data_IF_301754687435
#
_entry.id   IF_301754687435
#
_cell.length_a   1.000
_cell.length_b   1.000
_cell.length_c   1.000
_cell.angle_alpha   90.00
_cell.angle_beta   90.00
_cell.angle_gamma   90.00
#
_symmetry.space_group_name_H-M   'P 1'
#
loop_
_entity.id
_entity.type
_entity.pdbx_description
1 polymer ?
#
# COMPACT_ATOMS: atom_id res chain seq x y z
N UNK A 1 24.30 -19.91 36.45
CA UNK A 1 24.70 -18.75 35.27
C UNK A 1 24.27 -18.99 34.32
N UNK A 2 24.23 -20.68 33.69
CA UNK A 2 24.01 -21.00 32.57
C UNK A 2 22.08 -21.02 31.81
N UNK A 3 21.64 -20.94 32.99
CA UNK A 3 20.11 -21.14 33.34
C UNK A 3 19.69 -19.85 33.30
N UNK A 4 20.10 -18.69 33.99
CA UNK A 4 20.12 -17.19 33.88
C UNK A 4 20.11 -16.76 32.53
N UNK A 5 21.45 -17.07 31.58
CA UNK A 5 21.54 -16.62 29.96
C UNK A 5 20.64 -17.35 29.05
N UNK A 6 19.85 -18.59 29.64
CA UNK A 6 19.16 -19.00 28.41
C UNK A 6 18.07 -18.61 28.55
N UNK A 7 17.29 -18.34 30.41
CA UNK A 7 16.24 -18.01 30.37
C UNK A 7 16.09 -15.97 30.13
N UNK A 8 17.00 -15.68 29.99
CA UNK A 8 17.24 -13.64 29.49
C UNK A 8 17.25 -14.62 27.92
N UNK A 9 17.96 -14.71 27.35
CA UNK A 9 18.04 -15.42 26.27
C UNK A 9 16.36 -15.08 25.62
N UNK A 10 15.41 -16.22 26.29
CA UNK A 10 14.11 -16.44 25.90
C UNK A 10 13.32 -15.11 26.11
N UNK A 11 13.64 -14.27 27.16
CA UNK A 11 13.02 -12.91 27.68
C UNK A 11 13.13 -11.84 26.22
N UNK A 12 14.36 -11.92 25.83
CA UNK A 12 14.89 -10.96 24.76
C UNK A 12 13.96 -11.32 23.26
N UNK A 13 14.24 -12.84 22.99
CA UNK A 13 13.58 -12.97 22.14
C UNK A 13 11.81 -12.69 21.83
N UNK A 14 11.07 -13.31 23.43
CA UNK A 14 9.82 -12.64 23.51
C UNK A 14 9.47 -11.21 23.80
N UNK A 15 10.42 -10.37 24.12
CA UNK A 15 10.51 -8.79 23.47
C UNK A 15 9.92 -8.33 22.44
N UNK A 16 11.03 -9.23 21.47
CA UNK A 16 11.25 -8.96 20.11
C UNK A 16 9.99 -9.34 19.49
N UNK A 17 9.51 -10.21 19.72
CA UNK A 17 8.02 -10.95 18.72
C UNK A 17 6.98 -9.68 19.24
N UNK A 18 6.89 -9.43 20.14
CA UNK A 18 5.72 -8.63 20.77
C UNK A 18 5.44 -7.45 20.11
N UNK A 19 6.86 -6.79 19.72
CA UNK A 19 6.77 -5.72 18.88
C UNK A 19 6.44 -5.73 17.80
N UNK A 20 6.36 -7.18 17.19
CA UNK A 20 5.48 -7.17 15.57
C UNK A 20 3.64 -7.35 15.76
N UNK A 21 3.60 -8.17 17.07
CA UNK A 21 2.12 -8.17 17.06
C UNK A 21 1.48 -6.61 17.36
N UNK A 22 2.29 -5.72 18.08
CA UNK A 22 1.78 -4.46 18.09
C UNK A 22 1.11 -3.82 16.89
N UNK A 23 1.47 -3.85 16.06
CA UNK A 23 1.69 -3.48 14.52
C UNK A 23 0.18 -3.79 13.98
N UNK A 24 -0.29 -5.59 14.31
CA UNK A 24 -0.96 -6.09 14.26
C UNK A 24 -2.55 -5.51 15.01
N UNK A 25 -2.01 -5.36 16.21
CA UNK A 25 -2.79 -4.86 17.09
C UNK A 25 -3.48 -3.40 16.91
N UNK A 26 -2.56 -2.70 16.51
CA UNK A 26 -2.89 -1.11 15.95
C UNK A 26 -3.96 -1.03 14.83
N UNK A 27 -3.46 -1.92 13.73
CA UNK A 27 -4.22 -2.45 12.76
C UNK A 27 -6.21 -2.85 13.44
N UNK A 28 -5.75 -3.45 14.28
CA UNK A 28 -7.22 -4.54 14.93
C UNK A 28 -7.87 -3.33 15.73
N UNK A 29 -6.80 -2.57 16.33
CA UNK A 29 -7.44 -0.94 17.12
C UNK A 29 -8.21 -0.26 16.42
N UNK A 30 -7.94 0.07 14.80
CA UNK A 30 -8.48 0.94 13.65
C UNK A 30 -9.85 0.35 13.80
N UNK A 31 -10.53 -0.66 13.45
CA UNK A 31 -11.96 -0.96 13.28
C UNK A 31 -13.37 -0.43 14.57
N UNK A 32 -13.56 0.01 14.20
CA UNK A 32 -15.12 1.02 14.93
C UNK A 32 -15.42 -0.74 15.60
N UNK A 33 -15.93 -0.62 16.87
CA UNK A 33 -16.53 -1.65 17.43
C UNK A 33 -18.66 -1.33 17.48
N UNK A 34 -18.75 -0.38 16.60
CA UNK A 34 -20.25 -0.54 16.23
C UNK A 34 -20.54 0.37 15.02
N UNK A 35 -21.56 0.26 13.88
CA UNK A 35 -21.51 1.02 13.19
C UNK A 35 -23.88 1.43 13.81
N UNK A 36 -23.44 2.48 13.04
CA UNK A 36 -24.99 3.57 12.74
C UNK A 36 -25.49 3.06 11.39
N UNK A 37 -26.84 2.30 11.67
CA UNK A 37 -27.54 1.57 10.53
C UNK A 37 -28.68 1.97 10.25
N UNK A 38 -29.37 3.34 9.43
CA UNK A 38 -30.50 3.23 9.18
C UNK A 38 -31.53 1.74 8.54
N UNK A 39 -32.29 1.50 9.55
CA UNK A 39 -32.92 0.50 9.29
C UNK A 39 -34.69 0.86 9.58
N UNK A 40 -35.87 0.78 8.66
CA UNK A 40 -37.00 0.86 8.74
C UNK A 40 -37.63 2.53 8.99
N UNK A 41 -36.55 3.65 8.18
CA UNK A 41 -36.11 4.66 8.57
C UNK A 41 -36.04 5.47 10.30
N UNK A 42 -35.24 4.35 10.78
CA UNK A 42 -34.63 5.00 12.36
C UNK A 42 -33.03 4.50 12.14
N UNK A 43 -32.47 5.55 12.43
CA UNK A 43 -31.15 5.43 12.98
C UNK A 43 -30.74 4.37 14.56
N UNK A 44 -29.99 3.35 13.88
CA UNK A 44 -30.03 2.45 15.24
C UNK A 44 -28.32 2.19 15.40
N UNK A 45 -27.62 2.43 16.45
CA UNK A 45 -26.03 1.69 16.91
C UNK A 45 -26.53 0.22 16.70
N UNK A 46 -25.65 -0.58 16.13
CA UNK A 46 -25.39 -1.80 16.38
C UNK A 46 -23.74 -2.19 16.46
N UNK A 47 -23.61 -3.49 17.16
CA UNK A 47 -22.39 -3.97 16.80
C UNK A 47 -22.00 -4.23 15.63
N UNK A 48 -20.68 -3.96 15.08
CA UNK A 48 -19.94 -4.42 13.94
C UNK A 48 -19.94 -5.29 12.75
N UNK A 49 -20.02 -6.72 14.08
CA UNK A 49 -20.84 -7.77 13.76
C UNK A 49 -22.10 -8.03 13.23
N UNK A 50 -22.95 -7.08 13.64
CA UNK A 50 -24.49 -7.65 13.06
C UNK A 50 -24.95 -6.83 11.81
N UNK A 51 -23.85 -5.84 11.16
CA UNK A 51 -24.32 -5.07 9.90
C UNK A 51 -23.87 -6.04 8.78
N UNK A 52 -25.37 -5.92 7.87
CA UNK A 52 -25.18 -7.18 6.87
C UNK A 52 -25.05 -5.95 5.38
N UNK A 53 -24.66 -7.00 4.45
CA UNK A 53 -24.04 -6.36 3.22
C UNK A 53 -25.61 -6.12 2.84
N UNK A 54 -25.98 -4.57 2.12
CA UNK A 54 -26.50 -3.86 1.62
C UNK A 54 -27.73 -3.36 2.84
N UNK A 55 -26.90 -3.14 4.02
CA UNK A 55 -27.52 -1.92 5.22
C UNK A 55 -26.95 -0.80 4.57
N UNK A 56 -27.33 0.37 5.48
CA UNK A 56 -27.44 1.91 4.73
C UNK A 56 -26.41 2.25 6.02
N UNK A 57 -25.37 2.32 6.36
CA UNK A 57 -24.54 2.96 7.63
C UNK A 57 -24.18 4.56 7.39
N UNK A 58 -24.53 4.96 8.40
CA UNK A 58 -24.35 7.00 8.59
C UNK A 58 -22.92 6.98 9.06
N UNK A 59 -22.56 7.70 8.21
CA UNK A 59 -20.75 7.83 9.10
C UNK A 59 -20.76 9.52 9.10
N UNK A 60 -20.44 10.25 10.19
CA UNK A 60 -20.27 11.82 10.35
C UNK A 60 -18.94 12.39 9.97
N UNK A 61 -18.78 13.27 10.23
CA UNK A 61 -17.39 14.07 10.42
C UNK A 61 -17.10 13.41 11.23
N UNK A 62 -15.49 13.55 11.37
CA UNK A 62 -14.42 12.78 12.33
C UNK A 62 -14.52 11.20 12.64
N UNK A 63 -15.69 10.46 12.32
CA UNK A 63 -16.43 8.58 12.41
C UNK A 63 -15.36 8.34 11.56
N UNK A 64 -15.00 7.17 11.86
CA UNK A 64 -14.63 5.80 11.12
C UNK A 64 -15.41 5.35 10.32
N UNK A 65 -15.10 4.95 8.78
CA UNK A 65 -16.14 4.40 8.23
C UNK A 65 -15.48 2.73 8.34
N UNK A 66 -17.25 2.19 9.20
CA UNK A 66 -16.88 0.70 10.13
C UNK A 66 -17.15 -0.51 8.79
N UNK A 67 -17.06 -0.24 7.62
CA UNK A 67 -17.73 -1.17 6.78
C UNK A 67 -17.27 -1.29 5.03
N UNK A 68 -16.70 -1.77 4.52
CA UNK A 68 -16.63 -1.28 3.06
C UNK A 68 -17.92 -1.13 2.11
N UNK A 69 -18.26 -0.47 1.31
CA UNK A 69 -19.26 0.55 0.74
C UNK A 69 -19.07 0.70 -0.21
N UNK A 70 -20.40 1.53 -0.66
CA UNK A 70 -20.44 2.43 -1.66
C UNK A 70 -21.61 3.63 -1.48
N UNK A 71 -21.03 4.79 -1.40
CA UNK A 71 -21.84 6.48 -1.55
C UNK A 71 -23.21 6.21 -2.08
N UNK A 72 -23.84 5.78 -1.06
CA UNK A 72 -25.54 6.33 -1.79
C UNK A 72 -25.81 8.00 -1.40
N UNK A 73 -25.21 8.84 -0.57
CA UNK A 73 -25.78 10.19 -0.12
C UNK A 73 -24.35 10.45 1.10
N UNK A 74 -24.20 12.26 -0.30
CA UNK A 74 -23.37 12.76 0.78
C UNK A 74 -22.39 13.13 -0.11
N UNK A 75 -21.50 14.21 0.61
CA UNK A 75 -20.01 14.40 -0.25
C UNK A 75 -19.23 14.85 1.39
N UNK A 76 -17.71 13.90 1.06
CA UNK A 76 -16.74 14.44 2.05
C UNK A 76 -15.16 13.70 1.56
N UNK A 77 -14.67 14.52 2.22
CA UNK A 77 -13.41 14.28 1.77
C UNK A 77 -13.09 12.92 3.26
N UNK A 78 -12.27 11.61 2.27
CA UNK A 78 -12.19 10.79 3.68
C UNK A 78 -10.45 10.18 3.28
N UNK A 79 -9.68 10.19 4.64
CA UNK A 79 -8.69 10.02 4.64
C UNK A 79 -8.44 8.43 4.80
N UNK A 80 -7.96 7.86 3.59
CA UNK A 80 -7.39 6.46 3.17
C UNK A 80 -5.73 6.50 3.34
N UNK A 81 -5.04 7.42 4.00
CA UNK A 81 -3.54 7.40 4.57
C UNK A 81 -3.12 5.99 4.79
N UNK A 82 -4.12 5.29 6.41
CA UNK A 82 -3.74 4.13 7.18
C UNK A 82 -3.86 2.77 6.32
N UNK A 83 -4.49 3.15 4.82
CA UNK A 83 -4.61 1.86 4.40
C UNK A 83 -3.69 2.10 3.16
N UNK A 84 -3.95 3.16 1.80
CA UNK A 84 -3.33 3.12 0.52
C UNK A 84 -1.95 3.76 1.14
N UNK A 85 -1.78 4.49 1.69
CA UNK A 85 -0.31 5.34 2.45
C UNK A 85 -0.31 6.44 1.83
N UNK A 86 -1.27 6.74 1.02
CA UNK A 86 -1.88 8.26 0.67
C UNK A 86 -1.93 9.26 1.89
N UNK A 87 -0.90 10.69 1.90
CA UNK A 87 -1.27 11.81 2.96
C UNK A 87 -2.39 12.24 2.73
N UNK A 88 -3.04 12.12 1.44
CA UNK A 88 -4.24 13.28 0.94
C UNK A 88 -5.35 12.80 1.06
N UNK A 89 -6.02 13.59 1.51
CA UNK A 89 -7.68 12.72 1.79
C UNK A 89 -8.52 12.69 0.19
N UNK A 90 -9.06 11.88 0.03
CA UNK A 90 -9.87 11.85 -1.48
C UNK A 90 -10.91 12.24 -1.09
N UNK A 91 -11.49 13.09 -1.88
CA UNK A 91 -13.08 13.50 -1.76
C UNK A 91 -13.95 12.38 -2.44
N UNK A 92 -14.94 12.23 -1.79
CA UNK A 92 -15.89 10.75 -2.02
C UNK A 92 -17.37 11.32 -2.11
N UNK A 93 -18.23 11.08 -3.46
CA UNK A 93 -19.55 11.51 -3.74
C UNK A 93 -20.04 10.15 -4.15
N UNK A 94 -21.80 10.25 -4.14
CA UNK A 94 -22.73 9.28 -4.56
C UNK A 94 -22.16 8.43 -5.82
N UNK A 95 -22.10 6.87 -5.45
CA UNK A 95 -21.47 6.25 -6.17
C UNK A 95 -20.08 5.82 -6.08
N UNK A 96 -19.53 6.81 -5.26
CA UNK A 96 -17.91 6.24 -4.91
C UNK A 96 -17.82 4.88 -4.00
N UNK A 97 -16.62 4.58 -4.06
CA UNK A 97 -16.14 3.33 -2.67
C UNK A 97 -15.77 4.05 -2.04
N UNK A 98 -16.00 3.23 -0.78
CA UNK A 98 -15.42 3.41 0.91
C UNK A 98 -14.41 2.10 1.25
N UNK A 99 -13.64 2.48 1.72
CA UNK A 99 -13.21 1.59 2.39
C UNK A 99 -12.74 1.55 3.93
N UNK A 100 -13.46 0.40 4.90
CA UNK A 100 -13.40 0.43 5.91
C UNK A 100 -12.30 0.83 6.99
N UNK A 101 -12.41 1.34 8.50
CA UNK A 101 -11.09 1.57 8.99
C UNK A 101 -10.92 3.30 8.61
N UNK A 102 -10.79 3.71 7.15
CA UNK A 102 -10.57 5.19 6.90
C UNK A 102 -11.56 6.08 7.73
N UNK A 103 -10.85 7.66 7.98
CA UNK A 103 -11.43 8.25 8.58
C UNK A 103 -12.02 9.61 7.96
N UNK A 104 -13.79 9.62 8.12
CA UNK A 104 -14.24 10.39 7.14
C UNK A 104 -14.07 11.93 8.06
N UNK A 105 -13.81 13.06 7.19
CA UNK A 105 -13.17 14.59 7.65
C UNK A 105 -14.45 15.25 7.96
N UNK A 106 -15.06 15.19 6.40
CA UNK A 106 -15.97 16.74 6.64
C UNK A 106 -17.50 16.86 6.70
N UNK A 107 -17.97 16.05 5.61
CA UNK A 107 -19.33 15.36 5.92
C UNK A 107 -19.71 14.30 6.64
N UNK A 108 -21.32 14.61 6.00
CA UNK A 108 -22.00 13.39 6.41
C UNK A 108 -22.20 12.72 5.52
N UNK A 109 -22.07 11.01 5.30
CA UNK A 109 -21.89 9.97 4.35
C UNK A 109 -22.86 9.07 4.56
N UNK A 110 -23.92 8.55 3.52
CA UNK A 110 -24.69 7.59 4.20
C UNK A 110 -23.63 6.61 2.98
N UNK A 111 -23.70 5.10 2.83
CA UNK A 111 -22.70 4.35 2.79
C UNK A 111 -23.35 2.69 2.50
N UNK A 112 -23.80 2.52 1.09
CA UNK A 112 -24.25 0.65 1.59
C UNK A 112 -23.33 -0.20 1.90
N UNK A 113 -23.14 -1.09 2.61
CA UNK A 113 -22.46 -2.17 2.81
C UNK A 113 -22.17 -2.85 1.86
N UNK A 114 -20.85 -3.01 1.11
CA UNK A 114 -20.89 -3.85 0.25
C UNK A 114 -19.78 -5.46 1.03
N UNK A 115 -19.21 -4.79 1.60
CA UNK A 115 -17.81 -5.76 2.51
C UNK A 115 -18.22 -6.19 4.11
N UNK A 116 -18.51 -6.94 4.36
CA UNK A 116 -18.61 -6.88 6.05
C UNK A 116 -17.55 -8.25 6.73
N UNK A 117 -17.18 -7.75 8.16
CA UNK A 117 -16.25 -8.84 8.65
C UNK A 117 -14.93 -9.52 7.83
N UNK A 118 -15.06 -10.59 7.48
CA UNK A 118 -13.63 -11.22 6.65
C UNK A 118 -13.68 -10.76 5.19
N UNK A 119 -14.82 -10.17 4.77
CA UNK A 119 -14.89 -9.85 3.38
C UNK A 119 -13.97 -8.15 3.56
N UNK A 120 -13.99 -7.36 4.37
CA UNK A 120 -13.63 -6.17 4.38
C UNK A 120 -12.34 -6.23 3.56
N UNK A 121 -11.90 -5.20 3.01
CA UNK A 121 -10.44 -4.99 2.27
C UNK A 121 -9.06 -4.99 3.97
N UNK A 122 -9.44 -4.53 5.04
CA UNK A 122 -8.50 -4.47 5.82
C UNK A 122 -8.30 -6.05 6.56
N UNK A 123 -9.48 -6.68 6.46
CA UNK A 123 -9.52 -7.98 7.46
C UNK A 123 -8.83 -8.72 6.21
N UNK A 124 -8.80 -8.68 4.52
CA UNK A 124 -7.53 -9.10 3.87
C UNK A 124 -6.12 -9.00 4.08
N UNK A 125 -6.16 -7.76 4.11
CA UNK A 125 -4.77 -6.79 4.46
C UNK A 125 -4.13 -7.81 6.21
N UNK A 126 -4.90 -8.13 7.16
CA UNK A 126 -4.56 -8.72 8.06
C UNK A 126 -4.32 -9.76 7.91
N UNK A 127 -5.30 -10.41 7.19
CA UNK A 127 -4.90 -12.30 6.73
C UNK A 127 -3.05 -12.44 6.06
N UNK A 128 -3.37 -11.34 4.65
CA UNK A 128 -2.24 -11.55 4.29
C UNK A 128 -0.93 -11.20 5.14
N UNK A 129 -0.77 -10.59 5.94
CA UNK A 129 0.08 -9.81 7.07
C UNK A 129 0.34 -11.14 7.87
N UNK A 130 -0.86 -11.72 8.45
CA UNK A 130 -0.74 -13.13 9.44
C UNK A 130 -0.21 -14.38 8.65
N UNK A 131 -0.84 -14.61 7.54
CA UNK A 131 0.06 -15.77 6.41
C UNK A 131 1.65 -14.92 6.32
N UNK A 132 1.86 -13.83 5.97
CA UNK A 132 3.28 -13.77 5.85
C UNK A 132 4.41 -13.65 7.09
N UNK A 133 3.94 -13.90 8.26
CA UNK A 133 4.27 -13.85 9.70
C UNK A 133 5.32 -15.20 9.89
N UNK A 134 4.28 -16.24 9.09
CA UNK A 134 4.90 -17.40 9.69
C UNK A 134 6.12 -17.75 8.81
N UNK A 135 6.44 -17.38 8.08
CA UNK A 135 7.86 -17.48 7.38
C UNK A 135 8.72 -17.89 7.99
N UNK A 136 9.74 -18.37 7.88
CA UNK A 136 11.13 -18.42 8.74
C UNK A 136 12.39 -17.81 7.33
N UNK A 137 13.27 -17.23 8.04
CA UNK A 137 14.42 -16.59 7.52
C UNK A 137 15.34 -17.48 7.35
N UNK A 138 15.70 -17.27 5.79
CA UNK A 138 17.71 -18.13 5.30
C UNK A 138 18.41 -18.45 6.53
N UNK A 139 18.63 -17.17 6.40
CA UNK A 139 20.29 -17.52 7.27
C UNK A 139 19.89 -18.19 9.03
N UNK A 140 18.57 -17.91 9.70
CA UNK A 140 18.41 -19.03 10.49
C UNK A 140 18.56 -20.26 10.37
N UNK A 141 17.87 -21.24 8.77
CA UNK A 141 18.54 -22.05 8.29
C UNK A 141 20.26 -22.34 8.36
N UNK A 142 20.60 -21.64 7.95
CA UNK A 142 22.77 -21.75 7.86
C UNK A 142 23.08 -21.64 9.70
N UNK A 143 22.03 -21.23 10.59
CA UNK A 143 22.54 -21.41 11.57
C UNK A 143 22.23 -22.71 12.48
N UNK A 144 20.99 -22.77 12.28
CA UNK A 144 20.38 -24.17 12.22
C UNK A 144 21.23 -25.41 11.73
N UNK A 145 21.62 -25.41 10.37
CA UNK A 145 22.86 -26.67 9.51
C UNK A 145 24.04 -26.72 10.84
N UNK A 146 24.84 -25.39 10.96
CA UNK A 146 25.66 -25.51 11.75
C UNK A 146 25.66 -26.34 12.61
N UNK A 147 24.81 -26.05 13.68
CA UNK A 147 24.40 -26.91 14.74
C UNK A 147 23.99 -27.91 14.51
N UNK A 148 23.32 -28.47 13.43
CA UNK A 148 23.11 -30.27 13.67
C UNK A 148 24.24 -31.12 12.87
N UNK A 149 25.41 -29.99 12.59
CA UNK A 149 26.56 -30.64 12.74
C UNK A 149 27.83 -30.56 13.69
N UNK A 150 27.89 -29.13 14.81
CA UNK A 150 28.18 -29.11 15.53
C UNK A 150 28.02 -29.78 16.85
N UNK A 151 26.35 -30.38 16.75
CA UNK A 151 26.07 -31.11 18.27
C UNK A 151 26.41 -32.45 18.31
N UNK A 152 26.31 -33.48 16.86
CA UNK A 152 27.12 -34.52 16.50
C UNK A 152 28.66 -34.71 17.01
N UNK A 153 29.17 -33.54 16.58
CA UNK A 153 30.87 -33.36 16.91
C UNK A 153 31.22 -33.16 18.43
N UNK A 154 30.54 -32.42 18.79
CA UNK A 154 30.73 -32.04 20.57
C UNK A 154 30.57 -33.32 21.49
N UNK A 155 29.37 -34.10 21.33
CA UNK A 155 28.95 -35.35 21.71
C UNK A 155 30.11 -36.89 21.16
N UNK A 156 30.25 -36.86 19.62
CA UNK A 156 32.11 -37.26 19.59
C UNK A 156 32.96 -37.30 20.70
N UNK A 157 33.50 -36.35 20.49
CA UNK A 157 34.49 -35.74 20.87
C UNK A 157 34.78 -35.81 22.68
N UNK A 158 33.20 -35.43 23.06
CA UNK A 158 33.14 -35.68 24.71
C UNK A 158 33.03 -36.85 25.07
N UNK A 159 32.17 -37.58 24.12
CA UNK A 159 32.93 -39.10 24.44
C UNK A 159 33.98 -40.11 24.44
N UNK A 160 34.96 -39.87 23.36
CA UNK A 160 36.41 -39.71 22.59
C UNK A 160 36.71 -39.56 24.57
N UNK A 161 36.94 -38.05 24.78
CA UNK A 161 37.43 -37.37 26.33
C UNK A 161 37.47 -38.93 27.00
N UNK A 162 35.91 -38.77 27.63
CA UNK A 162 35.51 -39.71 28.30
C UNK A 162 36.36 -41.13 28.66
N UNK A 163 36.29 -41.91 27.34
CA UNK A 163 37.21 -42.93 26.74
C UNK A 163 38.53 -43.24 27.22
N UNK A 164 39.01 -42.14 26.83
CA UNK A 164 40.66 -41.95 27.01
C UNK A 164 41.05 -41.68 28.69
N UNK A 165 40.37 -40.74 29.12
CA UNK A 165 40.41 -40.62 30.55
C UNK A 165 40.17 -42.23 31.74
N UNK A 166 39.26 -42.24 31.18
CA UNK A 166 38.92 -43.54 31.70
C UNK A 166 39.66 -44.78 31.63
N UNK A 167 39.81 -44.68 30.54
CA UNK A 167 40.53 -46.37 29.94
C UNK A 167 42.09 -46.22 30.17
N UNK A 168 42.56 -45.10 29.33
CA UNK A 168 43.68 -45.33 29.26
C UNK A 168 44.72 -44.53 30.52
N UNK A 169 44.25 -43.35 30.88
CA UNK A 169 44.46 -42.68 31.97
C UNK A 169 43.90 -43.34 33.40
N UNK A 170 43.32 -44.35 33.15
CA UNK A 170 42.62 -44.89 34.89
C UNK A 170 42.55 -44.00 35.84
N UNK A 171 41.86 -42.90 35.43
CA UNK A 171 41.02 -41.94 36.25
C UNK A 171 39.75 -42.38 36.58
N UNK A 172 39.07 -41.76 38.03
CA UNK A 172 38.50 -42.33 38.08
C UNK A 172 37.22 -41.89 38.04
N UNK A 173 36.06 -42.53 37.82
CA UNK A 173 34.87 -43.14 36.89
C UNK A 173 34.40 -41.21 37.03
N UNK A 174 34.28 -40.63 37.94
CA UNK A 174 33.70 -39.46 38.40
C UNK A 174 34.69 -38.01 37.92
N UNK A 175 36.16 -38.40 37.78
CA UNK A 175 36.45 -37.63 37.47
C UNK A 175 36.37 -37.58 35.72
N UNK A 176 36.27 -39.00 34.78
CA UNK A 176 35.84 -39.15 33.63
C UNK A 176 34.65 -38.60 32.97
N UNK A 177 33.54 -39.00 33.77
CA UNK A 177 32.40 -38.03 33.95
C UNK A 177 32.35 -36.36 34.34
N UNK A 178 32.77 -35.66 35.15
CA UNK A 178 33.42 -34.64 35.21
C UNK A 178 33.54 -33.70 33.82
N UNK A 179 34.93 -34.66 33.26
CA UNK A 179 35.70 -33.94 31.73
C UNK A 179 34.46 -34.33 30.73
N UNK A 180 33.48 -34.98 30.88
CA UNK A 180 32.58 -35.16 29.79
C UNK A 180 30.87 -34.02 29.99
N UNK A 181 30.65 -34.15 30.68
CA UNK A 181 30.25 -32.93 31.31
C UNK A 181 30.75 -31.57 30.92
N UNK A 182 31.67 -31.68 31.97
CA UNK A 182 32.56 -30.03 31.65
C UNK A 182 32.40 -29.41 30.28
N UNK A 183 32.64 -30.83 28.90
CA UNK A 183 33.65 -30.27 27.48
C UNK A 183 31.73 -30.11 26.82
N UNK A 184 30.63 -30.66 27.18
CA UNK A 184 29.07 -30.15 26.34
C UNK A 184 28.44 -29.11 27.30
N UNK A 185 29.11 -28.80 28.31
CA UNK A 185 28.57 -27.01 28.98
C UNK A 185 29.41 -26.09 28.62
N UNK A 186 30.55 -26.07 28.14
CA UNK A 186 31.54 -25.18 27.34
C UNK A 186 31.01 -25.21 25.89
N UNK A 187 30.72 -26.40 25.35
CA UNK A 187 30.08 -25.69 24.02
C UNK A 187 29.18 -25.34 24.10
N UNK A 188 28.05 -25.30 24.53
CA UNK A 188 26.84 -24.36 24.72
C UNK A 188 27.38 -23.33 23.56
N UNK A 189 26.83 -23.00 22.51
CA UNK A 189 26.61 -22.49 21.40
C UNK A 189 25.31 -21.29 22.17
N UNK A 190 25.55 -20.94 23.21
CA UNK A 190 24.45 -19.88 23.94
C UNK A 190 24.00 -18.77 22.67
N UNK A 191 25.53 -17.97 22.34
CA UNK A 191 24.99 -16.73 21.99
C UNK A 191 25.21 -16.78 20.11
N UNK A 192 25.51 -18.25 19.35
CA UNK A 192 24.68 -17.97 17.91
C UNK A 192 23.79 -17.63 18.25
N UNK A 193 22.77 -18.40 18.95
CA UNK A 193 20.95 -18.31 18.77
C UNK A 193 20.50 -16.95 18.85
N UNK A 194 21.12 -15.73 19.40
CA UNK A 194 20.78 -14.35 19.60
C UNK A 194 21.70 -13.23 18.76
N UNK A 195 22.64 -13.66 18.23
CA UNK A 195 22.82 -12.69 16.74
C UNK A 195 22.43 -12.47 15.80
N UNK A 196 22.12 -13.40 15.21
CA UNK A 196 20.83 -13.10 14.27
C UNK A 196 19.77 -12.82 14.25
N UNK A 197 19.04 -12.77 14.99
CA UNK A 197 17.61 -12.33 15.80
C UNK A 197 17.61 -10.47 15.90
N UNK A 198 19.29 -10.42 17.30
CA UNK A 198 19.21 -8.63 17.65
C UNK A 198 19.82 -8.47 16.22
N UNK A 199 20.55 -8.63 15.35
CA UNK A 199 20.79 -8.08 14.11
C UNK A 199 19.89 -7.57 13.08
N UNK A 200 19.20 -8.48 12.71
CA UNK A 200 17.75 -8.54 12.26
C UNK A 200 16.77 -7.65 12.76
N UNK A 201 16.05 -8.04 14.23
CA UNK A 201 15.65 -6.37 14.96
C UNK A 201 16.39 -5.52 14.51
N UNK A 202 17.86 -4.89 14.87
CA UNK A 202 17.83 -3.56 14.68
C UNK A 202 17.82 -2.94 13.52
N UNK A 203 18.01 -3.48 12.34
CA UNK A 203 17.95 -3.32 11.00
C UNK A 203 16.75 -3.01 10.25
N UNK A 204 15.86 -4.09 10.96
CA UNK A 204 14.54 -3.06 10.89
C UNK A 204 14.13 -2.03 11.64
N UNK A 205 14.01 -2.00 12.63
CA UNK A 205 14.13 -0.58 13.46
C UNK A 205 14.66 0.60 12.87
N UNK A 206 16.30 0.48 12.60
CA UNK A 206 16.85 1.61 11.54
C UNK A 206 15.57 1.59 10.22
N UNK A 207 15.10 0.61 9.62
CA UNK A 207 15.00 1.17 8.24
C UNK A 207 13.20 1.25 8.25
N UNK A 208 12.96 1.34 9.95
CA UNK A 208 11.47 2.30 9.96
C UNK A 208 11.69 3.54 10.40
N UNK A 209 12.85 4.20 10.81
CA UNK A 209 13.37 5.57 10.80
C UNK A 209 13.68 6.22 9.87
N UNK A 210 13.73 5.36 8.68
CA UNK A 210 13.95 6.35 7.56
C UNK A 210 12.91 5.98 6.20
N UNK A 211 11.93 5.67 7.31
CA UNK A 211 10.81 4.99 5.73
C UNK A 211 10.54 4.23 5.22
N UNK A 212 11.48 3.05 5.24
CA UNK A 212 11.73 1.64 4.90
C UNK A 212 10.83 0.78 5.45
N UNK A 213 9.78 -0.07 5.15
CA UNK A 213 9.07 -0.95 6.22
C UNK A 213 9.53 -2.10 5.68
N UNK A 214 10.05 -2.81 6.40
CA UNK A 214 10.68 -4.33 6.16
C UNK A 214 10.04 -5.09 6.61
N UNK A 215 8.66 -6.00 5.82
CA UNK A 215 7.94 -7.29 6.44
C UNK A 215 8.35 -8.30 6.53
N UNK A 216 9.63 -8.84 6.36
CA UNK A 216 10.23 -9.80 6.23
C UNK A 216 11.72 -9.85 6.57
N UNK A 217 12.08 -10.79 7.89
CA UNK A 217 13.90 -10.90 7.75
C UNK A 217 14.58 -11.34 6.91
N UNK A 218 14.21 -12.34 6.13
CA UNK A 218 14.55 -12.83 4.72
C UNK A 218 14.19 -11.23 3.67
N UNK A 219 13.93 -10.71 3.51
CA UNK A 219 13.96 -9.25 2.57
C UNK A 219 14.82 -8.44 3.16
N UNK A 220 15.54 -8.15 4.52
CA UNK A 220 16.66 -7.58 4.89
C UNK A 220 17.66 -8.14 4.12
N UNK A 221 18.00 -9.61 4.14
CA UNK A 221 19.28 -10.33 3.50
C UNK A 221 19.53 -10.46 2.22
N UNK A 222 18.08 -10.41 1.74
CA UNK A 222 17.95 -10.50 0.01
C UNK A 222 18.12 -8.79 -0.07
N UNK A 223 17.93 -8.21 -0.03
CA UNK A 223 18.14 -6.49 -0.02
C UNK A 223 19.69 -6.44 -0.09
N UNK A 224 20.11 -6.86 1.21
CA UNK A 224 21.51 -6.78 0.54
C UNK A 224 22.63 -7.49 -0.35
N UNK A 225 21.61 -8.09 -1.02
CA UNK A 225 22.47 -8.77 -2.14
C UNK A 225 21.63 -8.22 -3.73
N UNK A 226 20.86 -7.63 -3.37
CA UNK A 226 20.47 -7.02 -5.03
C UNK A 226 21.45 -6.14 -5.46
N UNK A 227 21.14 -6.45 -6.82
CA UNK A 227 22.27 -5.55 -7.49
C UNK A 227 21.43 -5.14 -8.69
N UNK A 228 20.07 -5.32 -8.84
CA UNK A 228 19.60 -5.08 -9.86
C UNK A 228 18.03 -4.83 -9.46
N UNK A 229 17.59 -3.21 -9.77
CA UNK A 229 16.14 -2.71 -9.27
C UNK A 229 15.48 -2.19 -10.86
N UNK A 230 14.29 -3.07 -10.40
CA UNK A 230 13.63 -3.04 -11.74
C UNK A 230 12.09 -1.56 -11.24
N UNK A 231 11.76 -0.59 -11.68
CA UNK A 231 10.74 -0.23 -11.26
C UNK A 231 9.76 -0.39 -11.90
N UNK A 232 8.58 -0.26 -11.68
CA UNK A 232 7.19 -0.15 -12.27
C UNK A 232 7.48 1.53 -12.34
N UNK A 233 6.79 1.72 -13.57
CA UNK A 233 6.84 3.43 -14.06
C UNK A 233 5.49 3.69 -12.92
N UNK A 234 4.02 3.30 -13.18
CA UNK A 234 2.85 3.76 -12.97
C UNK A 234 3.29 3.79 -11.62
N UNK A 235 2.80 4.75 -10.50
CA UNK A 235 2.67 4.97 -8.92
C UNK A 235 3.85 3.97 -8.17
N UNK A 236 5.05 4.36 -9.28
CA UNK A 236 6.06 4.20 -8.85
C UNK A 236 7.24 5.27 -8.93
N UNK A 237 7.53 5.55 -10.34
CA UNK A 237 7.87 6.49 -10.46
C UNK A 237 7.25 8.11 -10.72
N UNK A 238 6.21 7.95 -11.34
CA UNK A 238 5.43 9.08 -11.72
C UNK A 238 4.49 8.86 -10.24
N UNK A 239 3.80 10.09 -10.38
CA UNK A 239 2.58 10.16 -9.38
C UNK A 239 1.21 9.85 -9.69
N UNK A 240 1.03 9.15 -10.82
CA UNK A 240 -0.32 8.12 -11.04
C UNK A 240 -1.78 9.14 -11.70
N UNK A 241 -1.13 10.72 -11.44
CA UNK A 241 -2.03 11.61 -12.33
C UNK A 241 -1.70 11.79 -13.28
N UNK A 242 -2.24 11.72 -14.50
CA UNK A 242 -2.12 13.02 -15.49
C UNK A 242 -2.37 14.49 -15.28
N UNK A 243 -1.64 15.61 -15.46
CA UNK A 243 -1.15 16.33 -15.50
C UNK A 243 -1.10 17.40 -16.55
N UNK A 244 -1.47 18.37 -17.10
CA UNK A 244 -1.59 19.72 -18.22
C UNK A 244 0.16 20.50 -18.08
N UNK A 245 0.84 19.50 -19.03
CA UNK A 245 1.79 20.06 -19.15
C UNK A 245 1.81 21.17 -20.04
N UNK A 246 1.25 21.19 -21.32
CA UNK A 246 1.45 22.15 -22.63
C UNK A 246 0.52 22.47 -22.91
N UNK A 247 0.13 23.66 -23.63
CA UNK A 247 -0.75 24.33 -24.35
C UNK A 247 -0.53 24.96 -25.73
N UNK A 248 -0.86 24.38 -26.48
CA UNK A 248 0.07 24.71 -27.93
C UNK A 248 -1.25 25.53 -28.76
N UNK A 249 -1.14 26.87 -29.47
CA UNK A 249 -2.21 27.15 -30.21
C UNK A 249 -1.74 27.86 -31.43
N UNK A 250 -2.29 27.16 -32.40
CA UNK A 250 -2.23 27.06 -33.85
C UNK A 250 -3.00 27.88 -34.69
N UNK A 251 -3.98 28.92 -34.11
CA UNK A 251 -4.44 29.87 -35.04
C UNK A 251 -4.51 30.86 -33.89
N UNK A 252 -4.86 32.37 -34.05
CA UNK A 252 -4.57 33.69 -33.14
C UNK A 252 -5.41 33.54 -31.90
N UNK A 253 -5.64 32.30 -31.88
CA UNK A 253 -6.31 32.26 -30.41
C UNK A 253 -5.52 32.07 -29.09
N UNK A 254 -5.48 33.02 -27.79
CA UNK A 254 -5.14 32.58 -26.80
C UNK A 254 -4.93 31.22 -26.07
N UNK A 255 -4.15 30.93 -25.34
CA UNK A 255 -4.03 29.57 -24.70
C UNK A 255 -5.04 29.30 -23.79
N UNK A 256 -4.96 30.99 -23.00
CA UNK A 256 -6.18 30.67 -22.27
C UNK A 256 -7.83 30.33 -22.41
N UNK A 257 -7.95 30.79 -23.85
CA UNK A 257 -9.17 30.68 -24.40
C UNK A 257 -9.45 29.20 -25.03
N UNK A 258 -8.19 28.42 -25.87
CA UNK A 258 -8.21 27.74 -25.70
C UNK A 258 -8.46 26.35 -24.69
N UNK A 259 -7.89 26.67 -23.08
CA UNK A 259 -7.92 26.07 -22.43
C UNK A 259 -9.17 26.13 -21.65
N UNK A 260 -10.22 27.37 -21.82
CA UNK A 260 -11.51 27.29 -21.32
C UNK A 260 -12.33 26.39 -22.03
N UNK A 261 -12.51 26.66 -23.39
CA UNK A 261 -13.40 25.50 -24.19
C UNK A 261 -12.78 24.40 -24.08
N UNK A 262 -11.85 23.85 -23.68
CA UNK A 262 -11.43 22.31 -23.78
C UNK A 262 -11.47 21.91 -21.99
N UNK A 263 -11.96 23.14 -21.66
CA UNK A 263 -11.89 22.76 -19.90
C UNK A 263 -13.77 22.63 -20.35
N UNK A 264 -14.16 23.22 -20.86
CA UNK A 264 -15.83 23.03 -20.69
C UNK A 264 -16.24 21.60 -21.40
N UNK A 265 -15.62 21.35 -22.86
CA UNK A 265 -15.95 20.21 -22.92
C UNK A 265 -15.59 19.01 -22.46
N UNK A 266 -14.62 19.14 -21.30
CA UNK A 266 -14.06 17.65 -20.40
C UNK A 266 -14.89 18.24 -18.54
N UNK A 267 -15.27 18.78 -18.84
CA UNK A 267 -16.16 19.27 -17.27
C UNK A 267 -17.00 18.20 -16.86
N UNK A 268 -17.25 17.60 -17.52
CA UNK A 268 -17.87 16.11 -17.01
C UNK A 268 -17.58 14.91 -17.62
N UNK A 269 -16.30 14.90 -18.01
CA UNK A 269 -16.21 13.42 -18.03
C UNK A 269 -14.80 12.86 -16.57
N UNK A 270 -15.31 12.02 -16.49
CA UNK A 270 -15.10 11.19 -15.71
C UNK A 270 -13.21 10.43 -16.35
N UNK A 271 -12.78 11.00 -17.39
CA UNK A 271 -11.53 10.21 -17.88
C UNK A 271 -10.36 11.10 -17.36
N UNK A 272 -9.58 10.52 -16.79
CA UNK A 272 -8.08 10.83 -16.49
C UNK A 272 -7.52 12.35 -17.11
N UNK A 273 -7.31 12.23 -18.47
CA UNK A 273 -7.27 12.94 -19.28
C UNK A 273 -8.08 14.57 -19.24
N UNK A 274 -9.49 14.14 -19.65
CA UNK A 274 -10.13 15.44 -18.74
C UNK A 274 -10.32 16.10 -17.93
N UNK A 275 -9.79 15.19 -16.31
CA UNK A 275 -9.94 15.83 -15.46
C UNK A 275 -8.46 16.64 -15.33
N UNK A 276 -7.46 16.45 -15.71
CA UNK A 276 -5.98 16.89 -16.13
C UNK A 276 -6.56 18.27 -16.72
N UNK A 277 -7.21 18.37 -17.87
CA UNK A 277 -7.66 19.69 -18.17
C UNK A 277 -8.27 20.95 -17.42
N UNK A 278 -9.17 20.03 -17.01
CA UNK A 278 -10.01 20.81 -16.13
C UNK A 278 -9.52 21.26 -14.82
N UNK A 279 -8.67 20.54 -14.44
CA UNK A 279 -7.73 21.06 -13.00
C UNK A 279 -6.60 21.84 -13.38
N UNK A 280 -5.97 21.75 -14.47
CA UNK A 280 -5.29 22.76 -15.50
C UNK A 280 -5.79 23.94 -15.13
N UNK A 281 -7.13 24.19 -16.10
CA UNK A 281 -7.70 25.14 -15.98
C UNK A 281 -8.19 26.09 -14.64
N UNK A 282 -8.79 25.26 -13.76
CA UNK A 282 -9.01 25.54 -12.34
C UNK A 282 -7.84 26.06 -12.13
N UNK A 283 -6.58 25.63 -11.75
CA UNK A 283 -5.13 26.16 -11.36
C UNK A 283 -4.90 27.57 -12.01
N UNK A 284 -5.13 27.42 -13.27
CA UNK A 284 -5.19 29.23 -13.82
C UNK A 284 -6.03 30.31 -13.92
N UNK A 285 -6.79 29.86 -12.97
CA UNK A 285 -8.20 31.14 -11.97
C UNK A 285 -8.97 31.09 -13.69
N UNK A 286 -8.85 30.17 -14.34
CA UNK A 286 -10.20 30.29 -15.54
C UNK A 286 -11.15 30.05 -15.00
N UNK A 287 -12.52 30.42 -15.13
CA UNK A 287 -13.91 30.02 -14.88
C UNK A 287 -14.50 29.08 -15.68
N UNK A 288 -15.28 28.28 -15.54
CA UNK A 288 -15.27 27.09 -16.86
C UNK A 288 -17.09 26.94 -16.47
N UNK A 289 -17.64 27.60 -17.36
CA UNK A 289 -19.38 27.65 -17.56
C UNK A 289 -19.51 26.46 -18.04
N UNK A 290 -21.13 26.01 -18.05
CA UNK A 290 -21.69 24.92 -18.11
C UNK A 290 -21.65 24.68 -19.73
N UNK A 291 -21.70 23.84 -20.33
CA UNK A 291 -21.68 23.44 -21.41
C UNK A 291 -23.80 23.02 -21.97
N UNK A 292 -24.00 23.53 -22.91
CA UNK A 292 -25.18 23.54 -23.07
C UNK A 292 -25.76 22.00 -23.43
N UNK A 293 -24.32 21.31 -24.12
CA UNK A 293 -24.65 19.89 -24.53
C UNK A 293 -23.46 18.90 -24.35
N UNK A 294 -23.10 18.12 -23.84
CA UNK A 294 -22.25 17.08 -23.40
C UNK A 294 -22.32 15.48 -24.16
N UNK A 295 -21.50 15.46 -25.31
CA UNK A 295 -21.54 13.68 -25.42
C UNK A 295 -20.34 13.40 -25.27
N UNK A 296 -19.52 12.15 -24.76
CA UNK A 296 -18.34 11.27 -24.64
C UNK A 296 -18.78 10.39 -26.21
N UNK A 297 -17.35 10.38 -27.27
CA UNK A 297 -17.29 9.14 -27.93
C UNK A 297 -15.80 8.41 -27.34
N UNK A 298 -16.20 7.27 -26.95
CA UNK A 298 -15.50 5.83 -26.11
C UNK A 298 -14.28 5.74 -27.15
N UNK A 299 -13.08 5.93 -27.11
CA UNK A 299 -11.69 5.96 -27.84
C UNK A 299 -11.22 7.03 -28.41
N UNK A 300 -12.49 7.63 -28.78
CA UNK A 300 -12.24 8.85 -29.71
C UNK A 300 -11.67 10.51 -28.72
N UNK A 301 -12.81 11.19 -27.78
CA UNK A 301 -12.87 12.23 -27.33
C UNK A 301 -14.16 12.36 -26.87
N UNK A 302 -14.52 13.66 -26.74
CA UNK A 302 -15.51 14.25 -26.39
C UNK A 302 -15.58 15.75 -27.01
N UNK A 303 -17.25 15.63 -26.67
CA UNK A 303 -18.12 16.97 -27.76
C UNK A 303 -18.88 17.73 -27.09
N UNK A 304 -18.78 19.10 -27.09
CA UNK A 304 -19.20 20.08 -26.33
C UNK A 304 -19.70 21.24 -27.20
N UNK A 305 -21.18 22.02 -26.70
CA UNK A 305 -21.47 23.35 -27.42
C UNK A 305 -21.85 24.35 -26.26
N UNK A 306 -21.30 25.40 -26.36
CA UNK A 306 -21.31 26.31 -25.81
C UNK A 306 -21.03 27.84 -26.41
N UNK A 307 -22.31 28.69 -25.95
CA UNK A 307 -22.25 30.35 -26.79
C UNK A 307 -22.47 29.75 -28.24
N UNK A 308 -23.56 28.82 -28.36
CA UNK A 308 -23.47 28.28 -30.16
C UNK A 308 -22.74 28.01 -30.86
N UNK A 309 -21.31 27.79 -30.25
CA UNK A 309 -20.26 27.09 -30.92
C UNK A 309 -19.85 25.41 -30.38
N UNK A 310 -20.11 24.73 -31.92
CA UNK A 310 -19.58 22.92 -31.58
C UNK A 310 -18.00 23.19 -31.08
N UNK A 311 -17.97 22.36 -30.00
CA UNK A 311 -16.37 22.49 -29.30
C UNK A 311 -16.08 20.68 -29.26
N UNK A 312 -15.05 20.29 -30.43
CA UNK A 312 -14.96 19.15 -30.29
C UNK A 312 -13.28 18.85 -29.45
N UNK A 313 -13.27 18.13 -28.73
CA UNK A 313 -11.88 17.77 -28.11
C UNK A 313 -11.63 16.04 -28.14
N UNK A 314 -10.38 15.70 -28.82
CA UNK A 314 -10.43 13.95 -28.93
C UNK A 314 -8.87 14.02 -29.72
N UNK A 315 -8.89 12.58 -29.73
CA UNK A 315 -7.57 12.22 -30.25
C UNK A 315 -8.02 12.29 -31.77
N UNK A 316 -6.59 11.81 -32.86
CA UNK A 316 -6.39 12.00 -34.45
C UNK A 316 -7.81 11.08 -35.15
N UNK A 317 -8.10 10.47 -34.30
CA UNK A 317 -9.20 9.32 -35.11
C UNK A 317 -10.52 10.24 -35.04
N UNK A 318 -10.75 11.01 -33.65
CA UNK A 318 -11.48 11.77 -33.74
C UNK A 318 -11.75 12.87 -34.55
N UNK A 319 -10.52 13.56 -35.01
CA UNK A 319 -10.96 14.72 -36.04
C UNK A 319 -10.75 14.33 -36.85
N UNK A 320 -10.41 13.08 -37.56
CA UNK A 320 -10.32 12.48 -38.85
C UNK A 320 -12.02 12.09 -39.28
N UNK A 321 -12.47 11.89 -38.46
CA UNK A 321 -13.94 11.29 -38.50
C UNK A 321 -15.26 12.34 -38.18
N UNK A 322 -14.94 13.66 -37.73
CA UNK A 322 -15.27 14.91 -37.86
C UNK A 322 -14.85 15.16 -39.32
N UNK A 323 -14.01 15.41 -39.58
CA UNK A 323 -13.42 15.80 -41.18
C UNK A 323 -12.28 16.98 -40.79
N UNK A 324 -12.08 17.22 -39.87
CA UNK A 324 -11.41 18.09 -39.32
C UNK A 324 -9.93 17.90 -40.15
N UNK A 325 -8.96 18.62 -40.08
CA UNK A 325 -7.91 18.55 -40.85
C UNK A 325 -6.72 18.78 -39.88
N UNK A 326 -6.24 17.87 -39.85
CA UNK A 326 -4.96 18.04 -38.83
C UNK A 326 -3.28 17.84 -39.18
N UNK A 327 -3.38 17.98 -40.52
CA UNK A 327 -2.03 17.53 -41.28
C UNK A 327 -1.24 18.36 -41.42
N UNK A 328 -1.31 19.44 -40.29
CA UNK A 328 -0.22 20.59 -40.01
C UNK A 328 0.19 20.42 -38.98
N UNK A 329 -0.81 19.80 -37.95
CA UNK A 329 -0.35 19.41 -36.62
C UNK A 329 0.33 18.80 -36.44
N UNK A 330 0.86 17.74 -37.07
CA UNK A 330 1.12 16.20 -37.19
C UNK A 330 2.64 16.21 -36.72
N UNK A 331 3.39 17.17 -36.83
CA UNK A 331 4.88 17.43 -36.61
C UNK A 331 4.98 17.92 -35.32
N UNK A 332 4.10 18.50 -34.50
CA UNK A 332 4.26 18.91 -33.07
C UNK A 332 3.30 17.64 -31.86
N UNK A 333 2.23 16.95 -32.53
CA UNK A 333 1.80 15.78 -31.91
C UNK A 333 2.43 14.88 -31.90
N UNK A 334 3.63 14.34 -32.73
CA UNK A 334 4.39 13.26 -32.97
C UNK A 334 6.01 14.02 -31.92
N UNK A 335 6.11 14.95 -31.47
CA UNK A 335 7.14 15.53 -30.84
C UNK A 335 6.58 15.23 -29.53
N UNK A 336 5.51 15.51 -29.06
CA UNK A 336 5.00 15.32 -27.61
C UNK A 336 4.88 14.01 -27.26
N UNK A 337 3.91 13.27 -28.42
CA UNK A 337 4.36 11.45 -27.88
C UNK A 337 5.64 11.03 -28.01
N UNK A 338 6.84 11.31 -28.52
CA UNK A 338 8.00 10.86 -28.02
C UNK A 338 8.51 11.48 -27.18
N UNK A 339 7.66 12.70 -26.42
CA UNK A 339 8.06 13.22 -25.29
C UNK A 339 7.56 11.96 -24.18
N UNK A 340 6.86 11.15 -24.36
CA UNK A 340 5.94 10.74 -23.60
C UNK A 340 4.84 11.09 -22.90
N UNK A 341 4.41 12.31 -23.70
CA UNK A 341 2.81 12.94 -23.18
C UNK A 341 1.67 12.39 -24.05
N UNK A 342 0.24 12.57 -23.59
CA UNK A 342 -0.50 12.47 -24.49
C UNK A 342 -1.53 13.39 -24.97
N UNK A 343 -1.06 13.74 -26.30
CA UNK A 343 -1.63 14.87 -26.77
C UNK A 343 -3.22 15.05 -27.15
N UNK A 344 -3.90 16.18 -26.98
CA UNK A 344 -5.15 16.07 -27.02
C UNK A 344 -5.47 17.06 -28.42
N UNK A 345 -6.32 17.02 -28.71
CA UNK A 345 -6.46 18.51 -30.35
C UNK A 345 -7.81 18.84 -29.54
N UNK A 346 -8.13 20.32 -29.67
CA UNK A 346 -8.96 20.71 -28.92
C UNK A 346 -9.26 21.87 -30.95
N UNK A 347 -10.70 21.36 -31.01
CA UNK A 347 -11.50 22.36 -32.47
C UNK A 347 -12.52 23.05 -31.96
N UNK A 348 -12.92 23.83 -32.75
CA UNK A 348 -14.20 25.17 -32.22
C UNK A 348 -14.73 25.75 -33.45
#
# INVERSE_FOLDING_TARGET
>A
SVITTITLGMLLERISYGKTGAAIQRLMGLQPKTARVIRKDEETEIPIGHVKIGDIVIVRPGERIPVDGIVLDGYSAVDESMVTGESVPVDKKEGDMVIGATINKSGVLKIKATGVGKDTTLAQIIRIVEEAQASKAPVQRIADRVVSYFVPLVLLSAFIAFIVWYFWLNSTLLFALTVFVTMLVVACPCALGIAVPTAIMVGMGMGAEHGILIKRAEALEIGGKVTTVIFDKTATLTKGEPELTDILTFSEHDGKEILNLAAIAEKYSEHPIGKAVVMGAERKGIEIPDAETFEVTIGYGARAKYDGNDIILGNRKFMLKERIEVQHLEGELRKLEEQGKTPIICEN
#
